data_IF_453709793892
#
_entry.id   IF_453709793892
#
_cell.length_a   1.000
_cell.length_b   1.000
_cell.length_c   1.000
_cell.angle_alpha   90.00
_cell.angle_beta   90.00
_cell.angle_gamma   90.00
#
_symmetry.space_group_name_H-M   'P 1'
#
loop_
_entity.id
_entity.type
_entity.pdbx_description
1 polymer ?
#
# COMPACT_ATOMS: atom_id res chain seq x y z
N UNK A 1 10.62 -10.73 -5.04
CA UNK A 1 11.51 -9.56 -4.47
C UNK A 1 11.12 -8.35 -4.33
N UNK A 2 10.16 -7.65 -3.75
CA UNK A 2 9.78 -6.54 -3.75
C UNK A 2 11.19 -5.35 -3.33
N UNK A 3 12.16 -5.61 -3.52
CA UNK A 3 13.81 -4.72 -3.56
C UNK A 3 13.94 -3.57 -3.64
N UNK A 4 12.45 -2.94 -4.76
CA UNK A 4 12.67 -1.39 -5.05
C UNK A 4 11.12 -0.85 -4.77
N UNK A 5 10.33 -1.46 -4.02
CA UNK A 5 9.01 -1.46 -4.11
C UNK A 5 8.14 -0.45 -3.22
N UNK A 6 9.03 -0.54 -1.85
CA UNK A 6 8.75 0.27 -1.10
C UNK A 6 8.59 2.36 -0.78
N UNK A 7 7.28 2.88 -1.19
CA UNK A 7 7.70 4.09 -1.21
C UNK A 7 7.71 4.79 0.50
N UNK A 8 8.69 5.71 0.51
CA UNK A 8 8.46 6.55 2.31
C UNK A 8 8.31 8.08 1.91
N UNK A 9 7.09 8.62 2.40
CA UNK A 9 7.39 9.76 2.53
C UNK A 9 5.61 10.56 1.91
N UNK A 10 5.81 12.20 1.66
CA UNK A 10 6.87 12.84 1.22
C UNK A 10 7.51 13.44 2.74
N UNK A 11 6.59 13.37 3.87
CA UNK A 11 6.84 13.58 5.18
C UNK A 11 6.67 12.16 6.01
N UNK A 12 7.63 12.83 7.02
CA UNK A 12 7.50 11.84 8.84
C UNK A 12 6.33 13.67 9.36
N UNK A 13 5.13 12.99 9.90
CA UNK A 13 4.34 13.71 10.50
C UNK A 13 4.21 13.16 11.97
N UNK A 14 4.52 13.77 13.24
CA UNK A 14 3.83 13.46 14.73
C UNK A 14 2.48 13.35 15.08
N UNK A 15 2.62 12.44 16.02
CA UNK A 15 0.92 11.85 16.35
C UNK A 15 0.07 13.03 16.78
N UNK A 16 0.93 13.94 17.25
CA UNK A 16 0.26 15.38 18.02
C UNK A 16 -0.66 16.13 16.72
N UNK A 17 0.31 16.17 15.46
CA UNK A 17 0.07 16.96 13.91
C UNK A 17 -1.23 15.53 13.27
N UNK A 18 -1.03 14.75 13.32
CA UNK A 18 -1.93 13.72 12.87
C UNK A 18 -3.45 13.83 13.68
N UNK A 19 -2.95 13.70 15.06
CA UNK A 19 -4.70 13.36 15.70
C UNK A 19 -4.89 11.94 15.79
N UNK A 20 -5.89 11.43 15.62
CA UNK A 20 -6.16 10.28 15.75
C UNK A 20 -5.73 9.61 14.20
N UNK A 21 -4.65 8.48 14.17
CA UNK A 21 -4.45 7.92 12.77
C UNK A 21 -5.57 7.00 12.31
N UNK A 22 -6.20 6.87 13.42
CA UNK A 22 -7.22 5.46 12.93
C UNK A 22 -8.50 6.21 12.35
N UNK A 23 -8.53 7.34 11.94
CA UNK A 23 -9.31 8.17 11.73
C UNK A 23 -9.25 8.85 9.78
N UNK A 24 -8.30 8.50 9.54
CA UNK A 24 -7.59 9.48 8.39
C UNK A 24 -8.85 8.69 7.10
N UNK A 25 -9.10 9.97 6.43
CA UNK A 25 -9.15 9.41 5.11
C UNK A 25 -8.40 8.81 4.06
N UNK A 26 -8.34 8.34 3.06
CA UNK A 26 -7.42 8.01 2.14
C UNK A 26 -8.52 7.79 0.60
N UNK A 27 -7.60 8.34 0.04
CA UNK A 27 -7.83 8.44 -1.34
C UNK A 27 -6.47 8.39 -2.34
N UNK A 28 -6.91 7.01 -3.04
CA UNK A 28 -5.91 6.60 -3.87
C UNK A 28 -6.60 7.29 -5.63
N UNK A 29 -5.36 8.03 -6.42
CA UNK A 29 -5.70 8.40 -7.66
C UNK A 29 -4.86 7.38 -8.39
N UNK A 30 -5.34 7.32 -9.52
CA UNK A 30 -4.37 6.34 -11.02
C UNK A 30 -4.39 7.52 -12.19
N UNK A 31 -3.43 8.28 -12.93
CA UNK A 31 -3.49 9.30 -13.36
C UNK A 31 -3.92 9.99 -13.65
N UNK A 32 -4.55 10.73 -12.33
CA UNK A 32 -5.29 11.77 -11.51
C UNK A 32 -6.88 11.69 -11.46
N UNK A 33 -7.02 10.32 -11.92
CA UNK A 33 -8.30 9.78 -11.85
C UNK A 33 -8.57 9.24 -10.26
N UNK A 34 -9.92 9.37 -9.35
CA UNK A 34 -10.26 8.71 -7.94
C UNK A 34 -10.29 7.56 -8.51
N UNK A 35 -9.83 6.46 -7.80
CA UNK A 35 -9.31 4.95 -8.13
C UNK A 35 -10.14 4.30 -6.76
N UNK A 36 -9.69 4.62 -5.71
CA UNK A 36 -10.00 4.03 -4.72
C UNK A 36 -10.47 5.41 -3.81
N UNK A 37 -11.75 5.02 -2.56
CA UNK A 37 -11.31 5.95 -1.08
C UNK A 37 -11.89 4.85 -0.15
N UNK A 38 -11.26 5.30 0.80
CA UNK A 38 -11.39 4.86 2.01
C UNK A 38 -11.00 5.19 3.45
N UNK A 39 -11.11 4.91 4.70
CA UNK A 39 -10.50 4.93 5.95
C UNK A 39 -9.64 4.63 6.94
N UNK A 40 -8.40 4.94 7.35
CA UNK A 40 -7.82 3.89 8.25
C UNK A 40 -8.49 3.32 9.44
N UNK A 41 -9.86 3.93 9.79
CA UNK A 41 -10.63 3.07 11.05
C UNK A 41 -11.19 1.87 10.46
N UNK A 42 -11.29 1.63 8.85
CA UNK A 42 -11.20 -0.04 8.68
C UNK A 42 -10.13 -0.92 8.25
N UNK A 43 -9.29 -0.41 9.25
CA UNK A 43 -8.15 -1.35 9.23
C UNK A 43 -8.11 -2.36 10.73
N UNK A 44 -8.44 -3.69 10.36
CA UNK A 44 -8.90 -4.86 11.34
C UNK A 44 -8.30 -4.42 12.84
N UNK A 45 -6.36 -4.47 12.47
CA UNK A 45 -5.66 -4.44 13.67
C UNK A 45 -5.36 -3.05 14.15
N UNK A 46 -5.00 -2.61 15.68
CA UNK A 46 -4.90 -1.33 15.86
C UNK A 46 -3.35 -1.04 16.12
N UNK A 47 -2.95 -0.17 15.84
CA UNK A 47 -1.87 0.05 15.89
C UNK A 47 -0.68 -0.76 17.53
N UNK A 48 -1.47 -0.75 18.46
CA UNK A 48 -1.17 -1.05 19.91
C UNK A 48 -0.73 -2.51 19.53
N UNK A 49 -1.91 -3.58 19.10
CA UNK A 49 -1.39 -4.87 18.93
C UNK A 49 -0.73 -5.08 17.86
N UNK A 50 0.10 -4.60 17.00
CA UNK A 50 0.94 -4.63 15.78
C UNK A 50 2.33 -4.36 16.55
N UNK A 51 2.11 -3.41 17.42
CA UNK A 51 3.25 -3.00 18.52
C UNK A 51 3.73 -4.29 19.21
N UNK A 52 2.84 -4.82 19.92
CA UNK A 52 2.79 -5.38 20.78
C UNK A 52 3.72 -6.99 20.97
N UNK A 53 2.52 -7.26 19.04
CA UNK A 53 3.37 -8.48 18.55
C UNK A 53 4.63 -8.02 17.82
N UNK A 54 5.16 -7.09 17.26
CA UNK A 54 6.45 -7.22 17.56
C UNK A 54 7.81 -6.72 18.06
N UNK A 55 7.25 -6.41 19.63
CA UNK A 55 7.77 -6.16 20.54
C UNK A 55 8.24 -7.77 21.21
N UNK A 56 7.69 -8.58 20.88
CA UNK A 56 7.19 -9.98 21.20
C UNK A 56 8.12 -10.96 20.13
N UNK A 57 8.29 -10.77 18.93
CA UNK A 57 9.38 -10.82 18.14
C UNK A 57 10.72 -10.40 18.30
N UNK A 58 10.16 -8.98 17.92
CA UNK A 58 11.74 -8.30 17.64
C UNK A 58 11.63 -7.09 18.19
N UNK A 59 11.90 -6.69 19.51
CA UNK A 59 11.77 -5.52 19.78
C UNK A 59 12.03 -4.37 18.63
N UNK A 60 11.29 -3.26 18.27
CA UNK A 60 11.52 -2.43 17.39
C UNK A 60 12.47 -1.28 17.43
N UNK A 61 14.18 -1.16 16.63
CA UNK A 61 14.91 -0.45 16.95
C UNK A 61 14.46 0.89 16.03
N UNK A 62 15.50 2.01 16.60
CA UNK A 62 15.22 3.37 16.38
C UNK A 62 15.37 3.37 14.80
N UNK A 63 14.21 3.95 14.09
CA UNK A 63 14.20 3.82 12.64
C UNK A 63 13.39 2.35 12.28
N UNK A 64 12.82 1.79 12.61
CA UNK A 64 12.05 0.77 12.21
C UNK A 64 11.07 1.23 11.72
N UNK A 65 10.50 1.14 10.70
CA UNK A 65 9.19 1.37 9.89
C UNK A 65 8.25 -0.05 9.49
N UNK A 66 7.06 0.22 10.30
CA UNK A 66 6.12 -0.83 10.39
C UNK A 66 4.69 -0.28 9.67
N UNK A 67 4.37 -1.56 8.89
CA UNK A 67 3.71 -1.80 7.86
C UNK A 67 2.47 -2.12 8.78
N UNK A 68 1.01 -1.55 8.57
CA UNK A 68 -0.31 -2.02 9.19
C UNK A 68 -0.92 -2.67 8.28
N UNK A 69 -0.45 -2.93 7.32
CA UNK A 69 -1.37 -3.50 6.04
C UNK A 69 -2.03 -3.10 5.22
N UNK A 70 -3.02 -3.04 4.36
CA UNK A 70 -3.73 -2.42 3.52
C UNK A 70 -5.18 -1.97 3.85
N UNK A 71 -5.76 -0.98 3.53
CA UNK A 71 -7.05 -0.39 3.72
C UNK A 71 -8.19 -1.76 2.94
N UNK A 72 -8.99 -1.64 3.49
CA UNK A 72 -10.01 -2.46 2.60
C UNK A 72 -10.25 -1.86 1.29
N UNK A 73 -11.06 -2.58 0.39
CA UNK A 73 -11.56 -1.78 -0.85
C UNK A 73 -10.52 -0.70 -1.37
N UNK A 74 -9.29 -0.57 -0.93
CA UNK A 74 -8.26 0.77 -1.27
C UNK A 74 -7.14 -0.01 -2.17
N UNK A 75 -7.56 -1.39 -2.66
CA UNK A 75 -6.01 -2.14 -3.48
C UNK A 75 -7.08 -2.47 -4.66
N UNK A 76 -6.20 -2.56 -5.45
CA UNK A 76 -6.79 -3.08 -7.03
C UNK A 76 -6.73 -5.10 -6.84
N UNK A 77 -5.55 -5.46 -6.07
CA UNK A 77 -6.43 -6.83 -5.60
C UNK A 77 -7.58 -6.79 -4.79
N UNK A 78 -8.17 -5.87 -4.07
CA UNK A 78 -10.08 -6.36 -3.78
C UNK A 78 -10.90 -5.99 -4.77
N UNK A 79 -10.61 -5.61 -6.14
CA UNK A 79 -11.64 -5.07 -7.21
C UNK A 79 -10.79 -6.18 -8.82
N UNK A 80 -9.85 -7.03 -8.25
CA UNK A 80 -9.42 -7.58 -9.94
C UNK A 80 -8.99 -6.51 -10.72
N UNK A 81 -8.36 -4.97 -9.80
CA UNK A 81 -7.74 -4.50 -11.14
C UNK A 81 -6.34 -3.62 -11.08
N UNK A 82 -5.55 -4.07 -11.99
CA UNK A 82 -4.30 -4.10 -11.99
C UNK A 82 -4.20 -2.72 -12.39
N UNK A 83 -2.72 -2.39 -12.16
CA UNK A 83 -2.44 -0.87 -12.43
C UNK A 83 -1.46 -0.93 -13.35
N UNK A 84 -1.66 -0.42 -14.59
CA UNK A 84 -0.74 -0.74 -16.25
C UNK A 84 0.67 -0.29 -15.68
N UNK A 85 1.43 -0.50 -16.28
CA UNK A 85 3.45 0.10 -16.47
C UNK A 85 3.27 1.00 -16.91
N UNK A 86 3.74 2.26 -16.03
CA UNK A 86 4.02 3.83 -16.29
C UNK A 86 3.05 4.56 -15.79
N UNK A 87 2.33 4.23 -15.33
CA UNK A 87 0.70 4.74 -14.63
C UNK A 87 1.51 5.79 -13.34
N UNK A 88 1.01 7.00 -12.96
CA UNK A 88 1.18 7.34 -11.70
C UNK A 88 0.43 7.65 -10.93
N UNK A 89 0.71 6.83 -9.34
CA UNK A 89 -0.23 6.87 -8.42
C UNK A 89 -0.23 7.87 -7.68
N UNK A 90 -1.00 8.18 -6.96
CA UNK A 90 -1.45 9.18 -5.62
C UNK A 90 -1.43 8.64 -4.64
N UNK A 91 -1.27 8.66 -3.42
CA UNK A 91 -1.98 8.16 -2.52
C UNK A 91 -2.38 9.15 -1.32
N UNK A 92 -2.96 10.08 -1.36
CA UNK A 92 -3.36 11.13 -0.02
C UNK A 92 -4.51 10.57 1.39
N UNK A 93 -3.62 10.82 2.62
CA UNK A 93 -3.94 10.31 3.47
C UNK A 93 -4.16 11.99 3.95
N UNK A 94 -5.66 12.08 4.78
CA UNK A 94 -6.01 12.97 5.10
C UNK A 94 -4.61 13.90 6.64
N UNK A 95 -4.46 14.74 6.40
CA UNK A 95 -3.27 15.65 7.20
C UNK A 95 -1.83 14.75 7.20
N UNK A 96 -1.48 14.16 6.46
CA UNK A 96 -0.29 13.44 5.99
C UNK A 96 -0.03 14.07 4.90
N UNK A 97 -0.82 14.83 3.35
CA UNK A 97 -0.58 14.89 2.55
C UNK A 97 -0.69 14.01 1.21
N UNK A 98 0.34 13.86 0.39
CA UNK A 98 0.08 12.94 -0.96
C UNK A 98 1.75 12.62 -1.31
N UNK A 99 1.14 11.21 -1.49
CA UNK A 99 2.79 10.55 -1.71
C UNK A 99 2.61 10.53 -3.24
N UNK A 100 3.37 10.23 -4.22
CA UNK A 100 3.25 10.57 -5.78
C UNK A 100 4.10 9.44 -5.96
N UNK A 101 3.83 8.32 -6.57
CA UNK A 101 4.71 7.47 -6.84
C UNK A 101 4.58 6.74 -8.57
N UNK A 102 5.27 6.44 -9.33
CA UNK A 102 5.09 5.91 -11.07
C UNK A 102 5.44 4.45 -10.89
N UNK A 103 4.89 3.62 -11.90
CA UNK A 103 5.17 2.26 -11.57
C UNK A 103 5.22 2.32 -12.64
N UNK A 104 7.02 1.14 -12.37
CA UNK A 104 8.06 1.29 -13.44
C UNK A 104 7.49 0.26 -14.50
N UNK A 105 8.14 0.73 -15.68
CA UNK A 105 8.09 -0.48 -16.82
C UNK A 105 8.72 -1.56 -16.36
N UNK A 106 8.62 -3.17 -16.58
CA UNK A 106 9.67 -3.82 -16.61
C UNK A 106 10.88 -3.58 -17.18
N UNK A 107 11.71 -3.36 -16.80
CA UNK A 107 13.12 -3.98 -16.91
C UNK A 107 13.63 -5.54 -17.36
N UNK A 108 12.99 -5.23 -18.84
CA UNK A 108 13.40 -6.80 -19.42
C UNK A 108 12.91 -8.12 -18.81
N UNK A 109 13.18 -9.24 -19.00
CA UNK A 109 12.94 -10.11 -18.30
C UNK A 109 12.39 -10.71 -16.77
N UNK A 110 11.24 -10.20 -16.69
CA UNK A 110 11.27 -10.47 -14.89
C UNK A 110 11.31 -11.46 -14.26
N UNK A 111 11.17 -12.57 -15.02
CA UNK A 111 10.93 -14.06 -14.26
C UNK A 111 11.86 -14.94 -15.13
N UNK A 112 12.95 -15.30 -14.23
CA UNK A 112 13.32 -16.83 -14.78
C UNK A 112 12.36 -17.43 -15.69
N UNK A 113 13.03 -17.96 -17.31
CA UNK A 113 12.70 -18.44 -18.01
C UNK A 113 12.00 -19.69 -17.66
N UNK A 114 12.62 -20.64 -16.44
CA UNK A 114 12.16 -21.78 -15.65
C UNK A 114 10.64 -21.55 -15.20
N UNK A 115 9.96 -20.40 -14.70
CA UNK A 115 9.21 -20.20 -14.24
C UNK A 115 7.91 -20.62 -15.38
N UNK A 116 6.81 -21.84 -15.36
CA UNK A 116 5.74 -21.90 -16.44
C UNK A 116 5.24 -20.04 -16.28
N UNK A 117 4.74 -20.16 -17.41
CA UNK A 117 3.66 -19.62 -17.70
C UNK A 117 2.31 -19.46 -17.14
N UNK A 118 2.07 -19.45 -15.93
CA UNK A 118 0.45 -20.31 -15.99
C UNK A 118 -0.80 -19.37 -16.72
N UNK A 119 -1.57 -19.74 -17.73
CA UNK A 119 -2.59 -19.65 -18.40
C UNK A 119 -3.20 -18.77 -17.58
N UNK A 120 -3.85 -17.72 -18.19
CA UNK A 120 -4.73 -16.65 -17.15
C UNK A 120 -5.52 -17.73 -16.45
N UNK A 121 -5.59 -17.58 -15.16
CA UNK A 121 -6.72 -17.63 -14.73
C UNK A 121 -8.19 -17.90 -15.07
N UNK A 122 -9.05 -18.80 -15.93
CA UNK A 122 -10.50 -19.08 -15.95
C UNK A 122 -11.41 -17.86 -15.04
N UNK A 123 -11.78 -17.11 -15.48
CA UNK A 123 -12.94 -16.58 -14.59
C UNK A 123 -13.88 -17.20 -14.26
N UNK A 124 -13.51 -17.25 -13.19
CA UNK A 124 -15.10 -18.51 -12.39
C UNK A 124 -16.10 -17.22 -12.45
N UNK A 125 -17.22 -17.35 -14.05
CA UNK A 125 -18.40 -16.93 -13.79
C UNK A 125 -19.25 -17.56 -12.78
N UNK A 126 -19.61 -17.35 -11.88
CA UNK A 126 -20.45 -17.50 -10.53
C UNK A 126 -21.60 -17.06 -11.74
#
# INVERSE_FOLDING_TARGET
>A
EMAKGNQLGPYLVTPDEVGDPSKLKVVVKVNGHVRYQGSTSEISHKAEDVFAWLGFMAPPKPGTVAGFGTIPDCTGLDHDDFIDPGAEIQITFERLGTLRCRFAEPAGKLLPSRWPVRPPLQKYHQ
#
